data_IF_457009150920
#
_entry.id   IF_457009150920
#
_cell.length_a   1.000
_cell.length_b   1.000
_cell.length_c   1.000
_cell.angle_alpha   90.00
_cell.angle_beta   90.00
_cell.angle_gamma   90.00
#
_symmetry.space_group_name_H-M   'P 1'
#
loop_
_entity.id
_entity.type
_entity.pdbx_description
1 polymer ?
#
# COMPACT_ATOMS: atom_id res chain seq x y z
N UNK A 1 24.56 7.80 -10.82
CA UNK A 1 24.07 6.66 -11.55
C UNK A 1 22.89 6.96 -12.34
N UNK A 2 23.20 6.72 -13.72
CA UNK A 2 21.90 6.56 -14.67
C UNK A 2 21.19 4.87 -13.87
N UNK A 3 20.09 5.19 -13.48
CA UNK A 3 19.29 3.82 -13.40
C UNK A 3 18.63 3.75 -14.24
N UNK A 4 18.85 2.05 -15.18
CA UNK A 4 18.84 1.34 -15.82
C UNK A 4 16.93 1.80 -16.45
N UNK A 5 16.58 2.08 -17.61
CA UNK A 5 15.92 1.99 -17.67
C UNK A 5 14.61 0.58 -16.99
N UNK A 6 13.39 0.99 -16.53
CA UNK A 6 12.77 0.26 -16.47
C UNK A 6 11.73 -0.40 -17.64
N UNK A 7 11.32 -1.71 -18.13
CA UNK A 7 11.18 -1.54 -19.44
C UNK A 7 9.35 -1.30 -19.26
N UNK A 8 8.11 -1.46 -20.20
CA UNK A 8 6.98 -1.28 -19.97
C UNK A 8 6.34 -2.20 -19.60
N UNK A 9 5.52 -2.46 -18.68
CA UNK A 9 4.78 -3.01 -18.17
C UNK A 9 3.55 -3.69 -19.31
N UNK A 10 3.61 -4.94 -18.97
CA UNK A 10 2.87 -6.08 -20.34
C UNK A 10 1.51 -7.08 -18.74
N UNK A 11 1.05 -7.82 -20.06
CA UNK A 11 0.14 -8.14 -18.83
C UNK A 11 0.87 -9.34 -18.24
N UNK A 12 1.81 -9.92 -18.53
CA UNK A 12 2.43 -11.13 -17.89
C UNK A 12 2.56 -10.28 -16.33
N UNK A 13 2.98 -9.11 -16.17
CA UNK A 13 3.28 -8.50 -14.94
C UNK A 13 2.35 -8.03 -13.62
N UNK A 14 1.33 -8.63 -13.93
CA UNK A 14 -0.08 -8.71 -12.66
C UNK A 14 0.48 -9.94 -12.35
N UNK A 15 0.71 -11.46 -13.25
CA UNK A 15 1.27 -12.40 -12.33
C UNK A 15 2.58 -12.56 -11.30
N UNK A 16 2.42 -13.58 -10.44
CA UNK A 16 3.05 -13.68 -9.55
C UNK A 16 3.98 -14.53 -9.85
N UNK A 17 5.19 -14.07 -11.00
CA UNK A 17 6.13 -14.97 -11.46
C UNK A 17 7.32 -13.81 -11.74
N UNK A 18 7.92 -12.97 -11.02
CA UNK A 18 8.46 -12.07 -11.17
C UNK A 18 10.25 -12.55 -10.63
N UNK A 19 10.10 -14.03 -10.20
CA UNK A 19 11.04 -14.41 -9.71
C UNK A 19 12.08 -15.53 -10.75
N UNK A 20 11.71 -14.88 -11.86
CA UNK A 20 11.58 -16.44 -13.08
C UNK A 20 13.11 -16.01 -13.62
N UNK A 21 13.80 -17.40 -13.53
CA UNK A 21 15.06 -17.53 -14.78
C UNK A 21 15.19 -18.29 -15.82
N UNK A 22 14.34 -19.57 -15.12
CA UNK A 22 14.42 -20.63 -15.60
C UNK A 22 12.94 -21.18 -16.49
N UNK A 23 12.28 -21.71 -15.47
CA UNK A 23 10.88 -21.85 -15.48
C UNK A 23 10.13 -21.26 -14.63
N UNK A 24 8.78 -20.99 -14.73
CA UNK A 24 7.47 -20.35 -13.83
C UNK A 24 7.79 -21.00 -12.25
N UNK A 25 8.13 -22.37 -12.34
CA UNK A 25 8.52 -22.73 -11.24
C UNK A 25 9.91 -22.77 -10.06
N UNK A 26 10.78 -21.78 -11.10
CA UNK A 26 12.40 -21.58 -10.50
C UNK A 26 12.44 -20.60 -9.91
N UNK A 27 13.08 -20.06 -8.61
CA UNK A 27 13.28 -19.36 -7.88
C UNK A 27 14.41 -18.96 -8.33
N UNK A 28 14.73 -17.57 -9.19
CA UNK A 28 16.19 -17.53 -9.78
C UNK A 28 17.05 -16.33 -9.06
N UNK A 29 16.49 -16.45 -7.54
CA UNK A 29 17.53 -15.60 -6.59
C UNK A 29 17.20 -16.35 -4.95
N UNK A 30 18.12 -16.18 -4.07
CA UNK A 30 18.30 -16.53 -3.09
C UNK A 30 17.89 -15.94 -1.70
N UNK A 31 17.74 -14.74 -1.68
CA UNK A 31 17.50 -13.90 -0.59
C UNK A 31 15.98 -14.15 -0.22
N UNK A 32 15.76 -14.71 1.34
CA UNK A 32 14.96 -15.05 2.10
C UNK A 32 13.98 -13.83 1.92
N UNK A 33 14.37 -12.47 1.45
CA UNK A 33 13.76 -10.91 1.53
C UNK A 33 12.86 -11.08 0.53
N UNK A 34 13.42 -12.16 -0.23
CA UNK A 34 12.24 -11.63 -2.00
C UNK A 34 10.79 -11.96 -2.18
N UNK A 35 10.53 -11.01 -1.98
CA UNK A 35 8.93 -11.38 -2.22
C UNK A 35 8.48 -10.53 -3.42
N UNK A 36 6.91 -11.10 -3.71
CA UNK A 36 5.68 -10.39 -4.74
C UNK A 36 4.76 -10.20 -4.07
N UNK A 37 4.03 -9.22 -3.81
CA UNK A 37 3.15 -8.56 -3.29
C UNK A 37 2.43 -7.72 -3.89
N UNK A 38 0.75 -7.33 -3.37
CA UNK A 38 0.03 -7.31 -3.67
C UNK A 38 -0.57 -6.31 -3.05
N UNK A 39 -1.27 -5.00 -2.60
CA UNK A 39 -1.43 -4.46 -1.52
C UNK A 39 -2.49 -3.45 -2.27
N UNK A 40 -3.80 -3.15 -1.37
CA UNK A 40 -5.18 -2.58 -2.34
C UNK A 40 -5.31 -1.82 -1.03
N UNK A 41 -6.82 -0.65 -1.47
CA UNK A 41 -7.62 -0.57 -0.13
C UNK A 41 -9.20 -0.43 -1.04
N UNK A 42 -9.89 -0.73 -1.09
CA UNK A 42 -11.24 0.57 -1.18
C UNK A 42 -12.05 0.76 -0.05
N UNK A 43 -12.38 2.33 -0.63
CA UNK A 43 -13.36 3.29 0.61
C UNK A 43 -14.34 3.47 -0.20
N UNK A 44 -15.15 3.98 1.04
CA UNK A 44 -16.73 4.74 0.56
C UNK A 44 -15.79 6.61 0.55
N UNK A 45 -16.58 7.40 -0.49
CA UNK A 45 -15.81 8.24 -1.06
C UNK A 45 -16.33 9.58 0.29
N UNK A 46 -17.05 9.35 1.37
CA UNK A 46 -17.53 9.54 2.32
C UNK A 46 -17.02 9.72 3.51
N UNK A 47 -15.90 8.56 3.15
CA UNK A 47 -14.77 8.12 4.76
C UNK A 47 -15.71 7.17 5.51
N UNK A 48 -16.89 6.88 5.42
CA UNK A 48 -17.63 6.12 6.24
C UNK A 48 -16.80 4.32 6.81
N UNK A 49 -16.42 4.06 5.36
CA UNK A 49 -15.96 2.51 5.41
C UNK A 49 -15.16 2.57 4.59
N UNK A 50 -13.53 1.65 4.90
CA UNK A 50 -12.57 1.48 4.31
C UNK A 50 -12.41 -0.19 4.48
N UNK A 51 -11.50 -0.71 3.15
CA UNK A 51 -11.26 -2.02 3.05
C UNK A 51 -9.49 -2.25 2.67
N UNK A 52 -9.11 -2.87 3.65
CA UNK A 52 -7.36 -3.37 3.53
C UNK A 52 -7.68 -4.34 3.02
N UNK A 53 -6.65 -4.75 2.29
CA UNK A 53 -5.90 -6.02 1.55
C UNK A 53 -4.84 -5.85 0.98
N UNK A 54 -4.07 -7.47 1.40
CA UNK A 54 -2.92 -7.89 1.01
C UNK A 54 -2.31 -9.12 0.54
N UNK A 55 -1.54 -9.41 -0.26
CA UNK A 55 -1.24 -11.10 -0.56
C UNK A 55 0.43 -11.16 -1.03
N UNK A 56 0.94 -11.98 0.01
CA UNK A 56 2.06 -12.24 -0.47
C UNK A 56 2.82 -13.35 -0.64
N UNK A 57 3.57 -13.43 -1.92
CA UNK A 57 4.54 -14.81 -2.08
C UNK A 57 5.63 -14.95 -1.87
N UNK A 58 6.14 -15.81 -1.05
CA UNK A 58 7.71 -15.84 -0.44
C UNK A 58 7.96 -17.00 -1.09
N UNK A 59 8.32 -17.16 -1.99
CA UNK A 59 9.01 -18.29 -2.86
C UNK A 59 10.43 -18.89 -2.54
N UNK A 60 11.32 -18.02 -1.34
CA UNK A 60 11.96 -18.54 -1.06
C UNK A 60 12.20 -19.16 0.76
N UNK A 61 10.73 -18.53 0.97
CA UNK A 61 10.54 -19.21 2.10
C UNK A 61 9.65 -20.60 2.22
N UNK A 62 8.74 -21.07 0.86
CA UNK A 62 7.72 -21.61 0.55
C UNK A 62 6.37 -21.33 1.25
N UNK A 63 5.94 -19.97 1.21
CA UNK A 63 4.97 -19.17 1.89
C UNK A 63 4.26 -18.32 0.92
N UNK A 64 2.91 -18.52 1.10
CA UNK A 64 1.76 -17.08 0.82
C UNK A 64 1.34 -16.79 2.31
N UNK A 65 1.17 -15.58 2.42
CA UNK A 65 0.06 -15.12 3.17
C UNK A 65 -0.80 -14.02 3.05
N UNK A 66 -1.65 -13.75 3.33
CA UNK A 66 -2.78 -12.34 2.96
C UNK A 66 -3.45 -11.84 4.27
N UNK A 67 -4.09 -10.86 4.28
CA UNK A 67 -4.70 -10.04 5.13
C UNK A 67 -5.73 -9.46 3.90
N UNK A 68 -6.95 -9.32 4.78
CA UNK A 68 -8.32 -8.40 4.60
C UNK A 68 -8.99 -8.04 5.76
N UNK A 69 -9.47 -6.76 5.43
CA UNK A 69 -10.18 -6.26 6.82
C UNK A 69 -11.32 -5.06 6.23
N UNK A 70 -11.96 -4.63 7.21
CA UNK A 70 -12.08 -3.36 7.32
C UNK A 70 -11.86 -2.39 8.51
N UNK A 71 -12.12 -0.40 8.13
CA UNK A 71 -12.34 0.14 9.25
C UNK A 71 -13.24 1.02 9.29
N UNK A 72 -14.10 1.28 10.05
CA UNK A 72 -15.53 2.11 10.08
C UNK A 72 -15.21 2.85 11.26
N UNK A 73 -15.17 4.13 11.32
CA UNK A 73 -14.57 5.27 12.52
C UNK A 73 -13.58 4.87 13.03
N UNK A 74 -13.86 4.61 14.47
CA UNK A 74 -12.24 4.46 15.23
C UNK A 74 -12.00 2.69 15.22
N UNK A 75 -12.69 1.34 14.63
CA UNK A 75 -12.72 0.81 14.68
C UNK A 75 -12.07 -0.39 13.37
N UNK A 76 -11.36 -1.72 13.54
CA UNK A 76 -10.57 -1.96 12.75
C UNK A 76 -10.89 -3.71 13.06
N UNK A 77 -11.35 -4.04 12.17
CA UNK A 77 -11.34 -5.51 12.06
C UNK A 77 -10.55 -6.23 11.16
N UNK A 78 -9.58 -7.15 11.44
CA UNK A 78 -8.80 -8.01 10.44
C UNK A 78 -8.51 -9.57 10.70
N UNK A 79 -8.49 -10.21 9.57
CA UNK A 79 -8.39 -11.22 8.92
C UNK A 79 -6.88 -11.57 8.87
N UNK A 80 -6.16 -12.63 9.11
CA UNK A 80 -4.88 -12.73 8.41
C UNK A 80 -5.04 -14.65 8.16
N UNK A 81 -4.00 -14.56 7.22
CA UNK A 81 -3.96 -16.57 6.70
C UNK A 81 -2.82 -16.43 6.41
N UNK A 82 -2.04 -17.50 6.40
CA UNK A 82 -0.86 -17.96 6.31
C UNK A 82 -0.74 -19.34 5.42
N UNK A 83 -0.16 -20.18 4.73
CA UNK A 83 0.14 -21.57 4.08
C UNK A 83 0.99 -21.74 3.37
N UNK A 84 1.59 -23.01 3.64
CA UNK A 84 2.56 -23.63 2.42
C UNK A 84 2.61 -23.13 1.05
N UNK A 85 3.48 -22.53 0.23
CA UNK A 85 3.41 -22.50 -0.81
C UNK A 85 3.47 -23.72 -1.89
N UNK A 86 3.96 -24.70 -1.50
CA UNK A 86 4.03 -25.92 -2.19
C UNK A 86 2.78 -26.65 -2.67
N UNK A 87 2.18 -26.45 -1.44
CA UNK A 87 0.62 -26.85 -1.07
C UNK A 87 -0.27 -27.22 -2.91
N UNK A 88 0.29 -25.73 -3.06
CA UNK A 88 -0.77 -25.05 -4.16
C UNK A 88 -0.09 -23.77 -5.02
N UNK A 89 1.40 -24.52 -5.97
CA UNK A 89 2.16 -22.87 -5.66
C UNK A 89 2.25 -21.71 -6.64
N UNK A 90 0.88 -21.90 -7.93
CA UNK A 90 0.10 -21.39 -8.96
C UNK A 90 -1.28 -20.76 -8.29
N UNK A 91 -1.71 -20.99 -7.12
CA UNK A 91 -2.27 -20.02 -6.44
C UNK A 91 -1.85 -19.06 -5.15
N UNK A 92 -1.93 -17.95 -4.93
CA UNK A 92 -1.85 -16.90 -3.81
C UNK A 92 -3.31 -17.13 -2.91
N UNK A 93 -4.39 -17.33 -3.31
CA UNK A 93 -5.08 -18.03 -1.81
C UNK A 93 -4.98 -18.82 -0.50
N UNK A 94 -5.07 -18.07 0.34
CA UNK A 94 -4.84 -18.31 1.55
C UNK A 94 -6.29 -18.38 2.55
N UNK A 95 -6.60 -19.87 3.42
CA UNK A 95 -7.65 -19.40 3.96
C UNK A 95 -9.23 -18.97 3.28
N UNK A 96 -9.48 -17.38 3.89
CA UNK A 96 -10.86 -17.60 3.62
C UNK A 96 -10.57 -16.21 2.73
N UNK A 97 -9.22 -15.55 1.90
CA UNK A 97 -8.71 -14.33 0.93
C UNK A 97 -8.81 -15.17 -0.41
N UNK A 98 -9.21 -14.18 -1.05
CA UNK A 98 -8.83 -15.24 -2.58
C UNK A 98 -8.10 -13.78 -3.35
N UNK A 99 -7.98 -13.76 -4.46
CA UNK A 99 -7.24 -13.02 -4.90
C UNK A 99 -7.34 -13.31 -6.91
N UNK A 100 -8.09 -12.68 -7.43
CA UNK A 100 -8.53 -13.42 -8.96
C UNK A 100 -8.24 -12.60 -10.20
N UNK A 101 -7.23 -12.60 -10.62
CA UNK A 101 -6.69 -11.79 -11.83
C UNK A 101 -8.23 -11.39 -12.82
N UNK A 102 -8.80 -10.51 -13.29
CA UNK A 102 -10.28 -11.05 -14.53
C UNK A 102 -9.70 -10.06 -15.59
N UNK A 103 -9.36 -9.02 -15.40
CA UNK A 103 -8.43 -8.42 -16.54
C UNK A 103 -6.67 -8.26 -16.85
N UNK A 104 -5.77 -8.79 -16.95
CA UNK A 104 -4.56 -8.08 -16.11
C UNK A 104 -4.31 -6.53 -16.51
N UNK A 105 -3.85 -5.91 -15.24
CA UNK A 105 -3.36 -4.67 -15.44
C UNK A 105 -4.72 -3.63 -15.48
N UNK A 106 -5.50 -3.98 -15.32
CA UNK A 106 -7.44 -3.33 -15.78
C UNK A 106 -8.28 -3.56 -14.50
N UNK A 107 -8.85 -5.27 -14.11
CA UNK A 107 -9.76 -5.44 -13.43
C UNK A 107 -9.30 -6.52 -12.54
N UNK A 108 -9.17 -6.67 -10.89
CA UNK A 108 -8.86 -7.27 -9.90
C UNK A 108 -10.51 -7.72 -9.37
N UNK A 109 -10.52 -9.18 -8.57
CA UNK A 109 -11.67 -9.29 -7.95
C UNK A 109 -10.88 -9.64 -6.39
N UNK A 110 -11.41 -8.65 -5.37
CA UNK A 110 -10.92 -9.62 -3.85
C UNK A 110 -11.75 -10.33 -3.28
N UNK A 111 -11.60 -11.05 -2.58
CA UNK A 111 -12.56 -11.78 -2.04
C UNK A 111 -11.93 -12.40 -0.04
N UNK A 112 -12.67 -11.75 0.66
CA UNK A 112 -12.87 -12.26 2.10
C UNK A 112 -14.00 -13.15 2.25
N UNK A 113 -14.07 -14.56 2.48
CA UNK A 113 -15.11 -15.58 3.06
C UNK A 113 -15.51 -14.55 3.95
N UNK A 114 -16.86 -15.10 4.39
CA UNK A 114 -17.44 -15.46 5.90
C UNK A 114 -16.37 -16.23 6.59
N UNK A 115 -15.76 -15.80 7.82
CA UNK A 115 -15.02 -16.63 8.50
C UNK A 115 -15.45 -17.00 9.88
N UNK A 116 -15.12 -17.42 10.47
CA UNK A 116 -15.29 -17.81 12.04
C UNK A 116 -13.90 -16.90 13.19
N UNK A 117 -13.04 -16.11 12.38
CA UNK A 117 -12.31 -15.11 12.99
C UNK A 117 -13.08 -13.86 13.45
N UNK A 118 -13.58 -13.19 12.34
CA UNK A 118 -14.31 -11.71 12.56
C UNK A 118 -15.14 -11.89 11.65
N UNK A 119 -15.91 -11.02 12.03
CA UNK A 119 -17.06 -10.68 11.74
C UNK A 119 -17.13 -9.47 10.08
N UNK A 120 -16.48 -9.88 10.01
CA UNK A 120 -15.97 -9.00 8.23
C UNK A 120 -15.85 -9.81 7.15
N UNK A 121 -16.47 -9.91 5.67
CA UNK A 121 -16.49 -10.65 4.60
C UNK A 121 -16.56 -9.46 3.51
N UNK A 122 -16.22 -9.50 2.59
CA UNK A 122 -16.18 -8.50 1.38
C UNK A 122 -15.99 -9.95 -0.08
N UNK A 123 -16.39 -9.09 -1.16
CA UNK A 123 -16.41 -9.66 -2.38
C UNK A 123 -16.38 -8.40 -3.20
N UNK A 124 -15.36 -7.78 -3.80
CA UNK A 124 -15.04 -6.60 -4.32
C UNK A 124 -14.40 -6.61 -5.81
N UNK A 125 -14.64 -6.05 -6.89
CA UNK A 125 -14.04 -5.54 -7.92
C UNK A 125 -13.89 -4.47 -8.22
N UNK A 126 -12.57 -4.63 -8.78
CA UNK A 126 -11.77 -3.27 -8.39
C UNK A 126 -11.25 -3.06 -10.16
N UNK A 127 -11.81 -2.01 -10.45
CA UNK A 127 -11.57 -1.34 -11.79
C UNK A 127 -10.82 0.02 -11.77
N UNK A 128 -9.45 -0.48 -12.72
CA UNK A 128 -8.56 0.76 -12.78
C UNK A 128 -9.53 2.05 -13.77
N UNK A 129 -9.17 3.12 -13.44
CA UNK A 129 -9.67 3.81 -14.04
C UNK A 129 -8.15 5.03 -15.05
N UNK A 130 -7.31 4.20 -14.93
CA UNK A 130 -5.98 4.58 -15.34
C UNK A 130 -5.32 3.84 -15.75
N UNK A 131 -4.09 3.44 -16.94
CA UNK A 131 -3.64 2.39 -16.89
C UNK A 131 -2.63 2.28 -15.45
N UNK A 132 -2.18 0.83 -15.00
CA UNK A 132 -0.95 0.92 -14.24
C UNK A 132 0.17 1.52 -14.59
N UNK A 133 1.08 2.20 -13.45
CA UNK A 133 2.13 2.84 -13.80
C UNK A 133 2.72 2.79 -12.84
N UNK A 134 4.24 1.97 -13.62
CA UNK A 134 5.61 1.59 -13.26
C UNK A 134 6.16 2.85 -12.56
N UNK A 135 6.24 2.77 -10.99
CA UNK A 135 7.28 3.21 -10.30
C UNK A 135 8.74 2.79 -10.63
N UNK A 136 9.71 4.55 -10.24
CA UNK A 136 10.76 3.76 -9.97
C UNK A 136 11.87 3.07 -8.99
N UNK A 137 12.20 2.30 -9.29
CA UNK A 137 12.92 1.24 -8.78
C UNK A 137 13.27 1.38 -7.48
N UNK A 138 13.23 1.08 -6.43
CA UNK A 138 13.65 1.07 -5.11
C UNK A 138 15.05 0.36 -4.75
N UNK A 139 16.03 0.93 -4.60
CA UNK A 139 17.33 0.35 -4.36
C UNK A 139 17.93 1.30 -3.13
N UNK A 140 17.73 0.16 -1.77
CA UNK A 140 18.05 0.91 -0.55
C UNK A 140 19.12 -0.02 -0.36
N UNK A 141 20.31 0.47 0.65
CA UNK A 141 21.35 -0.82 1.13
C UNK A 141 21.39 -0.09 2.40
N UNK A 142 22.22 -1.34 3.09
CA UNK A 142 22.80 -1.17 4.87
C UNK A 142 23.54 0.07 4.70
N UNK A 143 23.60 0.92 5.85
CA UNK A 143 24.39 1.98 5.95
C UNK A 143 26.23 1.51 5.48
N UNK A 144 26.78 0.51 5.68
CA UNK A 144 27.84 -0.17 5.53
C UNK A 144 27.88 -0.13 3.92
N UNK A 145 26.81 -0.28 3.11
CA UNK A 145 26.71 -0.17 1.51
C UNK A 145 26.83 -1.79 0.79
N UNK A 146 26.69 -2.78 1.89
CA UNK A 146 26.94 -4.18 1.47
C UNK A 146 25.89 -5.05 1.37
N UNK A 147 24.87 -4.72 2.13
CA UNK A 147 23.62 -5.77 1.24
C UNK A 147 22.36 -4.52 1.06
N UNK A 148 21.58 -5.24 0.47
CA UNK A 148 20.29 -4.25 -0.03
C UNK A 148 19.46 -4.88 1.07
N UNK A 149 18.33 -3.52 1.49
CA UNK A 149 17.68 -3.71 2.72
C UNK A 149 16.44 -3.53 1.89
N UNK A 150 16.00 -3.18 1.00
CA UNK A 150 15.36 -2.80 -0.38
C UNK A 150 16.05 -3.20 -1.87
N UNK A 151 15.31 -3.67 -3.22
CA UNK A 151 15.54 -3.62 -4.07
C UNK A 151 14.54 -3.98 -4.92
N UNK A 152 13.76 -3.15 -5.25
CA UNK A 152 12.30 -3.79 -5.71
C UNK A 152 11.92 -2.94 -6.93
N UNK A 153 10.85 -2.83 -7.68
CA UNK A 153 10.07 -2.22 -8.23
C UNK A 153 8.34 -2.62 -7.81
N UNK A 154 7.82 -1.24 -8.36
CA UNK A 154 6.37 -1.21 -8.16
C UNK A 154 5.26 -0.94 -9.11
N UNK A 155 4.41 -1.09 -9.56
CA UNK A 155 3.38 -0.26 -10.21
C UNK A 155 1.98 0.02 -9.16
N UNK A 156 1.66 1.14 -9.28
CA UNK A 156 0.22 1.26 -8.79
C UNK A 156 -0.86 1.47 -10.07
N UNK A 157 -2.16 1.45 -9.22
CA UNK A 157 -3.30 1.61 -10.36
C UNK A 157 -4.42 2.17 -8.99
N UNK A 158 -5.11 3.40 -9.62
CA UNK A 158 -6.13 4.09 -9.14
C UNK A 158 -7.66 3.90 -9.30
N UNK A 159 -8.98 4.02 -9.29
CA UNK A 159 -9.91 3.49 -9.93
C UNK A 159 -11.04 3.46 -9.09
N UNK A 160 -12.09 2.39 -9.60
CA UNK A 160 -13.48 2.32 -8.47
C UNK A 160 -13.57 0.78 -8.55
N UNK A 161 -14.43 0.63 -7.19
CA UNK A 161 -14.84 -0.34 -6.78
C UNK A 161 -16.19 -0.82 -7.02
N UNK A 162 -17.02 -1.97 -6.96
CA UNK A 162 -18.32 -2.56 -6.96
C UNK A 162 -18.19 -3.48 -6.10
N UNK A 163 -19.30 -4.35 -6.02
CA UNK A 163 -19.63 -5.67 -5.33
C UNK A 163 -20.14 -5.26 -3.78
N UNK A 164 -19.58 -5.77 -2.62
CA UNK A 164 -20.48 -5.67 -1.43
C UNK A 164 -19.63 -6.06 -0.09
N UNK A 165 -19.68 -5.43 0.92
CA UNK A 165 -18.92 -5.24 2.01
C UNK A 165 -20.07 -6.00 3.29
N UNK A 166 -19.87 -6.82 4.29
CA UNK A 166 -20.47 -7.26 5.73
C UNK A 166 -18.99 -6.81 6.26
N UNK A 167 -19.79 -6.02 7.50
CA UNK A 167 -19.24 -6.28 8.87
C UNK A 167 -20.33 -6.05 10.01
N UNK A 168 -20.02 -6.99 10.88
CA UNK A 168 -20.96 -7.55 11.82
C UNK A 168 -22.50 -7.82 11.42
N UNK A 169 -22.83 -8.45 10.80
CA UNK A 169 -23.95 -8.53 9.75
C UNK A 169 -24.70 -7.63 9.25
N UNK A 170 -24.12 -6.32 8.99
CA UNK A 170 -24.49 -5.60 7.88
C UNK A 170 -23.43 -5.63 6.63
N UNK A 171 -24.37 -5.76 5.86
CA UNK A 171 -24.13 -5.56 5.05
C UNK A 171 -24.48 -4.18 4.14
N UNK A 172 -23.19 -3.63 2.97
CA UNK A 172 -23.67 -2.87 2.41
C UNK A 172 -22.79 -2.98 0.67
N UNK A 173 -23.79 -2.21 -0.03
CA UNK A 173 -23.90 -2.57 -1.66
C UNK A 173 -22.45 -1.44 -1.76
N UNK A 174 -21.41 -1.98 -2.75
CA UNK A 174 -20.19 -1.08 -3.17
C UNK A 174 -21.05 -0.84 -4.64
N UNK A 175 -20.71 0.58 -4.94
CA UNK A 175 -20.67 1.46 -6.35
C UNK A 175 -19.74 2.24 -6.88
N UNK A 176 -19.55 2.04 -7.89
CA UNK A 176 -18.25 2.79 -8.68
C UNK A 176 -18.34 4.16 -8.68
N UNK A 177 -19.79 4.87 -8.39
CA UNK A 177 -19.78 6.13 -8.20
C UNK A 177 -19.03 6.69 -6.42
N UNK A 178 -19.50 5.84 -5.70
CA UNK A 178 -19.32 6.06 -4.49
C UNK A 178 -18.41 5.57 -3.60
N UNK A 179 -17.51 4.95 -4.62
CA UNK A 179 -16.57 3.77 -3.82
C UNK A 179 -15.13 4.59 -4.79
N UNK A 180 -13.86 4.27 -4.10
CA UNK A 180 -12.45 4.59 -5.09
C UNK A 180 -11.76 3.41 -4.53
N UNK A 181 -10.97 2.92 -5.46
CA UNK A 181 -9.82 2.11 -5.15
C UNK A 181 -8.42 2.42 -5.49
N UNK A 182 -7.12 2.06 -4.50
CA UNK A 182 -6.43 2.64 -5.06
C UNK A 182 -5.00 0.34 -5.10
N UNK A 183 -4.30 0.38 -5.38
CA UNK A 183 -3.78 -0.95 -5.56
C UNK A 183 -1.98 -0.75 -5.83
N UNK A 184 -1.67 -1.79 -5.76
CA UNK A 184 -0.09 -1.70 -5.80
C UNK A 184 0.15 -3.01 -5.99
N UNK A 185 1.40 -3.62 -6.71
CA UNK A 185 1.46 -4.54 -7.12
C UNK A 185 3.10 -4.49 -7.37
N UNK A 186 3.76 -5.59 -6.20
CA UNK A 186 5.43 -5.21 -6.11
C UNK A 186 6.02 -6.44 -6.10
N UNK A 187 7.16 -6.40 -6.72
CA UNK A 187 8.23 -7.78 -6.57
C UNK A 187 9.57 -6.78 -6.16
N UNK A 188 10.38 -8.05 -5.20
CA UNK A 188 11.99 -7.65 -5.33
C UNK A 188 11.88 -7.88 -3.70
N UNK A 189 13.46 -7.61 -3.16
CA UNK A 189 13.99 -7.46 -1.89
C UNK A 189 13.42 -6.64 -1.57
N UNK A 190 12.59 -6.81 -0.10
CA UNK A 190 12.28 -6.07 1.06
C UNK A 190 12.20 -5.90 2.23
N UNK A 191 12.26 -5.10 3.10
CA UNK A 191 12.21 -4.92 4.84
C UNK A 191 11.41 -6.08 5.48
N UNK A 192 11.62 -6.05 6.50
CA UNK A 192 10.34 -6.78 7.34
C UNK A 192 9.85 -8.13 6.83
N UNK A 193 10.95 -8.80 6.12
CA UNK A 193 10.10 -10.58 5.32
C UNK A 193 10.85 -11.37 6.38
N UNK A 194 9.72 -12.36 7.16
CA UNK A 194 10.29 -12.87 8.18
C UNK A 194 10.68 -12.82 9.43
N UNK A 195 11.30 -13.57 10.44
CA UNK A 195 11.67 -13.02 11.43
C UNK A 195 13.08 -12.51 11.22
N UNK A 196 13.74 -11.43 11.73
CA UNK A 196 15.10 -11.21 11.85
C UNK A 196 16.20 -12.59 11.69
N UNK A 197 16.83 -12.19 10.75
CA UNK A 197 17.61 -12.85 10.35
C UNK A 197 19.25 -13.06 11.65
N UNK A 198 19.20 -14.13 12.31
CA UNK A 198 20.07 -14.27 13.43
C UNK A 198 21.25 -14.04 12.85
N UNK A 199 22.79 -13.87 13.71
CA UNK A 199 23.75 -14.07 13.15
C UNK A 199 24.46 -13.01 12.63
N UNK A 200 23.61 -11.65 12.66
CA UNK A 200 24.29 -10.56 12.06
C UNK A 200 24.82 -9.67 12.80
N UNK A 201 25.88 -9.03 11.94
CA UNK A 201 26.09 -7.71 12.83
C UNK A 201 24.88 -6.72 13.02
N UNK A 202 24.44 -6.32 13.55
CA UNK A 202 23.38 -5.29 13.84
C UNK A 202 24.18 -4.05 12.60
N UNK A 203 22.94 -3.17 12.04
CA UNK A 203 23.29 -2.11 11.13
C UNK A 203 23.19 -1.13 12.16
N UNK A 204 24.22 0.14 12.23
CA UNK A 204 24.47 0.88 13.07
C UNK A 204 22.81 1.78 13.04
N UNK A 205 22.49 1.87 14.11
CA UNK A 205 21.39 2.50 14.41
C UNK A 205 21.64 3.96 14.58
N UNK A 206 21.32 4.46 13.73
CA UNK A 206 21.54 6.19 13.77
C UNK A 206 20.56 6.92 14.70
N UNK A 207 20.24 6.36 15.97
CA UNK A 207 19.53 7.08 16.83
C UNK A 207 19.61 8.70 17.15
N UNK A 208 20.35 9.50 16.64
CA UNK A 208 20.34 10.97 16.72
C UNK A 208 19.66 11.88 16.48
N UNK A 209 18.10 11.63 16.49
CA UNK A 209 17.53 12.89 16.07
C UNK A 209 16.74 12.97 14.64
N UNK A 210 17.00 12.15 13.85
CA UNK A 210 16.72 11.93 12.38
C UNK A 210 14.95 12.28 12.39
N UNK A 211 14.49 13.08 11.52
CA UNK A 211 13.65 13.39 11.05
C UNK A 211 12.92 12.56 10.07
N UNK A 212 11.80 12.21 9.95
CA UNK A 212 11.61 11.24 8.79
C UNK A 212 10.12 12.00 8.42
N UNK A 213 9.77 12.03 7.31
CA UNK A 213 8.33 12.19 6.28
C UNK A 213 8.49 11.24 5.04
N UNK A 214 7.79 10.34 4.86
CA UNK A 214 7.30 9.46 3.74
C UNK A 214 5.73 9.75 3.57
N UNK A 215 5.78 9.89 2.65
CA UNK A 215 4.37 9.66 1.80
C UNK A 215 4.14 9.15 0.62
N UNK A 216 2.89 8.24 1.05
CA UNK A 216 2.60 7.34 -0.77
C UNK A 216 1.28 7.53 -1.13
N UNK A 217 1.19 8.09 -2.27
CA UNK A 217 -0.38 9.21 -1.79
C UNK A 217 -0.70 8.62 -3.56
N UNK A 218 -1.41 8.04 -4.13
CA UNK A 218 -2.13 7.24 -5.20
C UNK A 218 -3.90 7.77 -4.72
N UNK A 219 -4.58 8.45 -5.93
CA UNK A 219 -5.61 9.33 -5.88
C UNK A 219 -6.32 8.75 -7.05
N UNK A 220 -7.63 9.01 -7.41
CA UNK A 220 -8.38 8.88 -8.41
C UNK A 220 -9.37 10.18 -8.31
N UNK A 221 -9.28 10.98 -9.55
CA UNK A 221 -9.85 12.09 -9.57
C UNK A 221 -11.08 12.14 -10.54
N UNK A 222 -11.88 13.09 -10.34
CA UNK A 222 -13.19 13.49 -10.93
C UNK A 222 -13.20 14.95 -11.09
N UNK A 223 -13.58 15.14 -12.54
CA UNK A 223 -13.82 16.71 -12.87
C UNK A 223 -15.27 16.92 -13.05
N UNK A 224 -15.33 18.08 -12.51
CA UNK A 224 -16.88 18.40 -12.92
C UNK A 224 -17.81 18.16 -13.82
N UNK A 225 -17.15 17.99 -15.10
CA UNK A 225 -17.72 17.28 -16.36
C UNK A 225 -17.93 15.93 -16.62
N UNK A 226 -17.46 15.27 -15.36
CA UNK A 226 -16.98 13.83 -14.80
C UNK A 226 -16.31 13.02 -15.41
N UNK A 227 -15.01 13.53 -16.13
CA UNK A 227 -13.89 13.06 -17.10
C UNK A 227 -13.13 12.88 -15.40
N UNK A 228 -12.33 12.03 -15.95
CA UNK A 228 -11.27 11.68 -14.63
C UNK A 228 -10.19 11.31 -15.11
N UNK A 229 -9.10 11.59 -13.96
CA UNK A 229 -7.81 11.14 -14.41
C UNK A 229 -6.65 10.55 -12.74
N UNK A 230 -5.95 10.11 -12.69
CA UNK A 230 -5.79 9.33 -11.55
C UNK A 230 -4.14 10.77 -11.17
N UNK A 231 -3.73 10.43 -9.82
CA UNK A 231 -2.60 11.09 -9.44
C UNK A 231 -1.73 9.90 -9.12
N UNK A 232 -0.58 10.16 -8.24
CA UNK A 232 0.18 9.24 -7.52
C UNK A 232 1.56 10.57 -7.32
N UNK A 233 2.04 10.65 -6.12
CA UNK A 233 2.85 10.52 -5.61
C UNK A 233 3.72 9.52 -4.39
N UNK A 234 4.77 9.89 -4.70
CA UNK A 234 5.87 9.60 -3.33
C UNK A 234 6.97 10.29 -3.16
N UNK A 235 6.98 10.44 -1.89
CA UNK A 235 7.83 11.82 -1.26
C UNK A 235 8.56 11.21 0.18
N UNK A 236 9.99 11.18 0.40
CA UNK A 236 10.83 10.52 1.05
C UNK A 236 11.51 11.75 1.97
N UNK A 237 11.43 12.21 2.88
CA UNK A 237 12.82 12.94 3.52
C UNK A 237 13.39 12.53 4.76
N UNK A 238 14.49 12.57 4.73
CA UNK A 238 15.45 11.77 5.64
C UNK A 238 15.97 13.24 6.31
N UNK A 239 15.92 13.72 7.33
CA UNK A 239 16.90 15.03 7.90
C UNK A 239 17.33 15.19 9.32
N UNK A 240 18.54 15.82 9.48
CA UNK A 240 19.16 15.78 10.80
C UNK A 240 19.95 17.00 11.03
N UNK A 241 20.51 17.78 11.68
CA UNK A 241 21.14 19.01 12.16
C UNK A 241 22.26 18.74 10.55
N UNK A 242 22.00 19.60 9.39
CA UNK A 242 23.14 19.94 8.48
C UNK A 242 22.92 18.49 7.79
N UNK A 243 22.08 17.77 7.34
CA UNK A 243 21.85 16.52 6.74
C UNK A 243 20.29 16.75 5.95
N UNK A 244 20.19 16.67 4.94
CA UNK A 244 18.97 16.23 4.08
C UNK A 244 19.04 15.85 3.34
N UNK A 245 18.39 14.42 3.07
CA UNK A 245 17.72 13.67 1.75
C UNK A 245 16.19 13.26 1.63
N UNK A 246 16.30 13.97 0.02
CA UNK A 246 15.06 14.16 -0.59
C UNK A 246 14.94 12.77 -1.57
N UNK A 247 13.99 12.19 -1.91
CA UNK A 247 13.42 11.33 -2.91
C UNK A 247 12.34 11.93 -3.03
N UNK A 248 11.64 11.93 -4.55
CA UNK A 248 10.11 12.01 -4.48
C UNK A 248 9.84 11.41 -6.20
N UNK A 249 8.47 10.79 -6.54
CA UNK A 249 8.26 10.76 -7.86
C UNK A 249 7.04 11.15 -7.95
N UNK A 250 6.28 11.78 -9.03
CA UNK A 250 5.16 11.70 -9.11
C UNK A 250 4.44 12.17 -10.39
N UNK A 251 3.00 12.05 -10.73
CA UNK A 251 2.50 12.68 -12.23
C UNK A 251 1.07 12.60 -11.70
N UNK A 252 0.71 13.15 -12.80
CA UNK A 252 -0.86 13.04 -13.12
C UNK A 252 -0.85 12.13 -14.34
N UNK A 253 -2.29 11.37 -14.26
CA UNK A 253 -2.19 10.04 -15.07
C UNK A 253 -3.76 9.92 -16.15
N UNK A 254 -3.83 9.33 -17.30
CA UNK A 254 -4.95 10.42 -17.85
C UNK A 254 -5.26 8.62 -18.62
N UNK A 255 -6.21 8.62 -18.59
CA UNK A 255 -6.80 6.95 -19.21
C UNK A 255 -6.33 6.79 -20.54
N UNK A 256 -5.95 7.55 -21.56
CA UNK A 256 -5.36 7.87 -22.69
C UNK A 256 -3.79 7.31 -22.79
N UNK A 257 -3.39 6.90 -21.51
CA UNK A 257 -1.77 6.80 -21.23
C UNK A 257 -1.38 7.98 -20.66
N UNK A 258 -1.35 9.20 -21.45
CA UNK A 258 -0.89 10.36 -21.09
C UNK A 258 -0.50 10.42 -19.75
N UNK A 259 0.87 10.89 -19.21
CA UNK A 259 1.48 11.13 -17.67
C UNK A 259 1.79 12.69 -18.32
N UNK A 260 1.38 13.64 -17.19
CA UNK A 260 2.47 14.94 -16.65
C UNK A 260 2.96 14.19 -15.31
N UNK A 261 4.62 14.72 -15.50
CA UNK A 261 5.60 14.23 -14.72
C UNK A 261 5.90 15.64 -13.51
N UNK A 262 5.76 15.29 -12.05
CA UNK A 262 6.48 16.02 -11.23
C UNK A 262 7.57 16.30 -11.18
N UNK A 263 8.50 17.45 -10.79
CA UNK A 263 9.49 17.27 -10.51
C UNK A 263 10.01 17.88 -9.16
N UNK A 264 8.70 18.36 -8.87
CA UNK A 264 9.38 19.00 -7.42
C UNK A 264 7.75 18.60 -6.19
N UNK A 265 8.05 18.50 -5.12
CA UNK A 265 6.98 17.79 -4.14
C UNK A 265 7.09 18.73 -2.93
N UNK A 266 6.44 19.30 -2.61
CA UNK A 266 6.40 20.06 -1.29
C UNK A 266 5.53 19.84 -0.24
N UNK A 267 5.39 18.59 0.68
CA UNK A 267 4.09 18.25 1.05
C UNK A 267 3.81 19.38 2.77
N UNK A 268 3.21 20.27 3.39
CA UNK A 268 2.72 20.97 3.93
C UNK A 268 1.04 20.12 5.37
N UNK A 269 1.39 19.64 5.74
CA UNK A 269 0.90 18.66 5.77
C UNK A 269 0.45 18.31 7.49
N UNK A 270 -0.91 18.16 8.16
CA UNK A 270 -0.94 18.58 9.22
C UNK A 270 -1.48 17.14 10.18
N UNK A 271 -0.44 16.61 11.11
CA UNK A 271 -0.44 15.65 11.63
C UNK A 271 -1.32 15.60 13.22
N UNK A 272 -2.21 14.49 13.99
CA UNK A 272 -2.62 14.02 15.03
C UNK A 272 -1.64 14.39 15.65
N UNK A 273 -0.89 14.87 16.85
CA UNK A 273 0.31 14.33 18.09
C UNK A 273 0.24 13.53 18.75
N UNK A 274 -1.23 12.87 19.07
CA UNK A 274 -0.77 12.05 19.71
C UNK A 274 -0.94 10.58 19.45
N UNK A 275 -1.49 10.42 17.99
CA UNK A 275 -1.89 9.20 16.84
C UNK A 275 -0.84 9.31 15.62
N UNK A 276 -0.39 10.80 15.30
CA UNK A 276 0.35 10.71 13.93
C UNK A 276 -0.75 10.39 12.48
N UNK A 277 -2.00 10.50 13.07
CA UNK A 277 -2.60 10.35 11.89
C UNK A 277 -2.58 11.63 11.21
N UNK A 278 -3.13 11.59 9.91
CA UNK A 278 -2.61 12.43 9.17
C UNK A 278 -4.36 13.25 8.94
N UNK A 279 -4.33 14.83 9.37
CA UNK A 279 -5.16 15.50 9.22
C UNK A 279 -6.33 16.12 8.14
N UNK A 280 -5.16 16.37 7.11
CA UNK A 280 -4.50 16.86 5.92
C UNK A 280 -3.46 17.84 5.58
N UNK A 281 -3.73 19.04 4.96
CA UNK A 281 -2.71 20.04 4.28
C UNK A 281 -2.59 20.22 2.70
N UNK A 282 -1.87 20.90 2.47
CA UNK A 282 -1.68 20.89 1.16
C UNK A 282 -0.19 19.94 0.43
N UNK A 283 -0.35 19.54 -1.20
CA UNK A 283 1.00 19.56 -1.63
C UNK A 283 0.81 20.38 -3.10
N UNK A 284 2.06 21.23 -2.68
CA UNK A 284 2.87 22.39 -3.73
C UNK A 284 3.44 21.38 -4.47
N UNK A 285 3.21 21.25 -5.43
CA UNK A 285 3.74 20.83 -6.99
C UNK A 285 4.08 21.65 -7.88
N UNK A 286 5.57 21.13 -8.61
CA UNK A 286 5.79 22.01 -9.70
C UNK A 286 6.06 21.05 -10.86
N UNK A 287 5.19 21.00 -12.21
CA UNK A 287 5.17 20.25 -13.08
C UNK A 287 6.41 20.25 -14.04
N UNK A 288 7.11 19.28 -14.80
CA UNK A 288 8.04 19.16 -15.89
C UNK A 288 8.22 20.15 -17.03
N UNK A 289 6.51 21.16 -17.22
CA UNK A 289 6.37 22.11 -18.22
C UNK A 289 6.82 23.61 -17.01
N UNK A 290 6.98 23.46 -16.04
CA UNK A 290 7.02 24.74 -14.72
C UNK A 290 5.78 24.94 -14.86
N UNK A 291 4.98 24.68 -14.78
CA UNK A 291 3.71 24.96 -14.17
C UNK A 291 3.57 24.80 -12.82
N UNK A 292 3.04 25.15 -11.52
CA UNK A 292 2.76 25.09 -10.44
C UNK A 292 1.25 24.41 -10.09
N UNK A 293 0.66 23.42 -9.22
CA UNK A 293 -0.35 22.73 -9.11
C UNK A 293 -0.28 22.94 -7.42
N UNK A 294 -1.48 23.39 -6.69
CA UNK A 294 -1.91 23.01 -5.15
C UNK A 294 -2.69 22.51 -5.32
N UNK A 295 -2.88 20.99 -4.64
CA UNK A 295 -3.87 19.84 -3.94
C UNK A 295 -4.19 20.33 -2.49
N UNK A 296 -5.24 20.87 -2.07
CA UNK A 296 -5.75 20.77 -0.92
C UNK A 296 -6.39 19.63 -0.36
N UNK A 297 -6.10 18.55 0.92
CA UNK A 297 -6.22 17.65 1.25
C UNK A 297 -6.69 17.59 2.53
N UNK A 298 -7.76 16.75 2.73
CA UNK A 298 -8.66 16.62 4.27
C UNK A 298 -8.60 15.21 3.76
N UNK A 299 -8.25 14.76 5.15
CA UNK A 299 -8.45 12.95 6.02
C UNK A 299 -10.15 12.86 6.07
N UNK A 300 -10.61 12.23 5.42
CA UNK A 300 -11.83 11.93 6.03
C UNK A 300 -12.62 10.51 6.69
N UNK A 301 -11.38 9.31 6.81
CA UNK A 301 -11.58 8.55 7.86
C UNK A 301 -11.11 9.21 9.11
N UNK A 302 -12.00 8.20 9.99
CA UNK A 302 -11.63 8.56 11.36
C UNK A 302 -10.33 8.39 11.42
N UNK A 303 -9.65 7.22 11.34
CA UNK A 303 -8.50 6.36 11.77
C UNK A 303 -7.53 6.10 10.56
N UNK A 304 -8.53 5.27 9.43
CA UNK A 304 -8.42 4.36 8.37
C UNK A 304 -7.89 3.36 8.24
N UNK A 305 -7.41 2.18 7.73
CA UNK A 305 -7.20 1.02 7.89
C UNK A 305 -5.40 1.01 8.32
N UNK A 306 -5.29 0.44 9.82
CA UNK A 306 -3.71 0.09 9.97
C UNK A 306 -2.91 -1.07 9.15
N UNK A 307 -2.20 -0.83 8.40
CA UNK A 307 -1.50 -1.90 8.00
C UNK A 307 -0.92 -2.73 9.24
N UNK A 308 -0.47 -2.62 10.32
CA UNK A 308 0.19 -3.46 11.54
C UNK A 308 -0.24 -4.47 11.74
N UNK A 309 -1.75 -4.62 11.53
CA UNK A 309 -2.31 -5.62 11.79
C UNK A 309 -2.37 -6.30 10.41
N UNK A 310 -1.95 -6.37 9.86
CA UNK A 310 -2.01 -7.25 8.54
C UNK A 310 -0.33 -7.41 8.93
N UNK A 311 0.35 -7.08 9.42
CA UNK A 311 2.07 -7.75 9.54
C UNK A 311 3.08 -6.92 8.85
N UNK A 312 2.45 -5.77 8.66
CA UNK A 312 3.58 -4.45 8.18
C UNK A 312 4.47 -3.91 9.16
N UNK A 313 5.65 -4.26 8.89
CA UNK A 313 6.49 -4.05 10.19
C UNK A 313 6.61 -4.79 11.30
N UNK A 314 6.01 -5.65 11.45
CA UNK A 314 5.86 -6.94 12.30
C UNK A 314 3.99 -6.00 13.23
N UNK A 315 3.45 -7.55 14.03
CA UNK A 315 3.02 -7.22 14.95
C UNK A 315 3.00 -8.92 15.62
N UNK A 316 3.35 -8.01 16.90
CA UNK A 316 3.30 -8.81 17.86
C UNK A 316 4.11 -10.05 17.93
N UNK A 317 5.32 -9.96 17.32
CA UNK A 317 5.92 -10.91 16.72
C UNK A 317 6.38 -11.85 15.90
N UNK A 318 4.99 -11.28 15.04
CA UNK A 318 4.78 -11.82 13.54
C UNK A 318 5.28 -11.23 12.62
N UNK A 319 5.67 -11.77 11.44
CA UNK A 319 6.11 -10.98 10.01
C UNK A 319 5.29 -11.60 9.04
N UNK A 320 5.50 -10.83 7.84
CA UNK A 320 5.28 -11.28 6.59
C UNK A 320 6.04 -12.60 6.16
N UNK A 321 5.53 -13.76 5.41
CA UNK A 321 6.42 -14.88 5.08
C UNK A 321 7.16 -15.00 6.29
N UNK A 322 6.49 -15.48 7.44
CA UNK A 322 6.99 -16.11 8.44
C UNK A 322 6.37 -17.14 8.53
N UNK A 323 6.99 -18.73 8.71
CA UNK A 323 6.29 -20.02 9.24
C UNK A 323 5.24 -19.96 10.14
N UNK A 324 3.81 -20.58 9.88
CA UNK A 324 3.53 -20.65 10.66
C UNK A 324 2.15 -21.54 10.52
N UNK A 325 2.97 -22.92 10.29
CA UNK A 325 2.10 -24.18 9.66
C UNK A 325 1.89 -24.07 8.44
N UNK A 326 0.85 -25.52 8.13
CA UNK A 326 0.66 -25.28 6.96
C UNK A 326 -0.86 -24.95 6.39
N UNK A 327 -1.70 -24.45 7.04
CA UNK A 327 -2.63 -23.55 7.19
C UNK A 327 -2.57 -22.83 8.58
N UNK A 328 -2.55 -21.56 8.64
CA UNK A 328 -2.88 -20.48 9.79
C UNK A 328 -3.99 -19.47 9.77
N UNK A 329 -5.26 -19.43 10.09
CA UNK A 329 -5.87 -18.39 9.93
C UNK A 329 -6.07 -17.62 11.44
N UNK A 330 -5.89 -16.19 11.57
CA UNK A 330 -5.80 -15.68 12.87
C UNK A 330 -6.67 -14.04 12.15
N UNK A 331 -6.89 -13.62 13.38
CA UNK A 331 -7.18 -12.20 13.36
C UNK A 331 -7.11 -11.36 14.03
N UNK A 332 -7.60 -9.82 14.33
CA UNK A 332 -7.64 -9.08 16.02
C UNK A 332 -8.64 -8.04 15.31
N UNK A 333 -9.34 -7.39 16.11
CA UNK A 333 -10.19 -6.95 16.03
C UNK A 333 -9.74 -5.45 17.15
N UNK A 334 -9.87 -4.46 16.65
CA UNK A 334 -9.48 -3.09 17.56
C UNK A 334 -10.65 -2.60 17.49
N UNK A 335 -11.34 -1.82 19.18
CA UNK A 335 -12.53 -1.14 19.36
C UNK A 335 -12.30 0.13 19.27
N UNK A 336 -10.78 0.66 19.35
CA UNK A 336 -10.82 2.18 19.15
C UNK A 336 -9.02 2.20 18.72
N UNK A 337 -9.26 2.29 17.26
CA UNK A 337 -7.50 2.38 16.84
C UNK A 337 -6.81 4.15 16.92
N UNK A 338 -7.80 4.90 17.47
CA UNK A 338 -7.15 6.54 17.56
C UNK A 338 -6.33 6.66 18.94
N UNK A 339 -6.68 5.70 19.97
CA UNK A 339 -5.64 5.93 21.44
C UNK A 339 -4.02 5.56 21.14
N UNK A 340 -3.36 6.29 21.50
CA UNK A 340 -1.72 6.33 21.85
C UNK A 340 -1.58 4.63 21.98
N UNK A 341 -2.35 3.55 22.55
CA UNK A 341 -1.65 2.33 23.04
C UNK A 341 -1.97 1.71 21.85
N UNK A 342 -3.24 2.02 21.03
CA UNK A 342 -3.81 1.01 19.94
C UNK A 342 -2.35 1.63 18.78
N UNK A 343 -2.16 2.47 18.97
CA UNK A 343 -0.98 2.91 17.92
C UNK A 343 -0.12 2.14 18.06
N UNK A 344 0.76 2.39 18.96
CA UNK A 344 1.74 1.59 19.64
C UNK A 344 1.73 0.01 19.53
N UNK A 345 0.34 -0.44 19.51
CA UNK A 345 0.58 -1.59 19.43
C UNK A 345 0.73 -2.07 17.48
N UNK A 346 -0.50 -1.18 16.62
CA UNK A 346 -0.93 -1.37 15.35
C UNK A 346 0.78 -0.84 14.71
N UNK A 347 1.43 0.38 14.94
CA UNK A 347 2.21 1.10 14.36
C UNK A 347 1.28 2.31 13.72
N UNK A 348 2.07 3.60 13.25
CA UNK A 348 1.68 4.62 12.50
C UNK A 348 0.96 4.28 11.28
N UNK A 349 1.75 3.14 10.74
CA UNK A 349 1.24 2.96 9.07
C UNK A 349 -0.23 2.43 8.89
N UNK A 350 -0.87 3.71 8.19
CA UNK A 350 -2.26 2.79 7.61
C UNK A 350 -2.44 3.92 6.62
N UNK A 351 -3.61 2.91 5.37
CA UNK A 351 -4.57 3.67 4.69
C UNK A 351 -5.59 4.95 5.18
N UNK A 352 -4.86 6.00 5.01
CA UNK A 352 -5.92 6.87 5.70
C UNK A 352 -6.66 7.68 4.28
N UNK A 353 -7.81 7.68 4.46
CA UNK A 353 -8.81 7.87 3.09
C UNK A 353 -8.76 9.22 3.08
N UNK A 354 -8.21 10.03 2.28
CA UNK A 354 -8.27 11.58 1.63
C UNK A 354 -9.19 11.91 0.64
N UNK A 355 -9.74 13.04 1.07
CA UNK A 355 -10.31 14.04 -0.56
C UNK A 355 -9.61 15.01 -0.23
N UNK A 356 -9.73 15.48 -1.98
CA UNK A 356 -8.41 15.95 -2.53
C UNK A 356 -8.75 16.95 -3.69
N UNK A 357 -8.89 18.54 -3.18
CA UNK A 357 -9.48 19.34 -4.40
C UNK A 357 -8.40 19.94 -5.14
N UNK A 358 -8.36 19.99 -6.29
CA UNK A 358 -7.44 20.42 -7.19
C UNK A 358 -7.36 21.96 -7.65
N UNK A 359 -6.45 22.76 -7.18
CA UNK A 359 -7.46 24.58 -7.51
C UNK A 359 -7.14 24.65 -8.56
N UNK A 360 -6.18 23.60 -9.54
CA UNK A 360 -5.92 23.97 -10.88
C UNK A 360 -6.87 23.47 -11.94
N UNK A 361 -7.87 22.33 -12.20
CA UNK A 361 -8.90 22.35 -12.56
C UNK A 361 -10.32 21.76 -12.20
N UNK A 362 -10.32 22.14 -10.57
CA UNK A 362 -11.69 22.54 -9.67
C UNK A 362 -11.85 20.66 -9.80
N UNK A 363 -11.36 19.84 -10.03
CA UNK A 363 -11.46 18.41 -9.76
C UNK A 363 -11.43 17.97 -8.47
N UNK A 364 -12.52 16.92 -7.75
CA UNK A 364 -12.12 16.57 -6.74
C UNK A 364 -11.67 15.01 -6.91
N UNK A 365 -10.52 14.61 -5.73
CA UNK A 365 -9.52 13.38 -5.69
C UNK A 365 -10.01 12.93 -4.59
N UNK A 366 -9.76 11.20 -4.59
CA UNK A 366 -10.29 10.24 -3.51
C UNK A 366 -9.34 9.30 -3.49
N UNK A 367 -8.52 8.99 -2.36
CA UNK A 367 -7.67 7.93 -2.25
C UNK A 367 -7.02 7.69 -1.04
N UNK A 368 -6.40 6.50 -1.11
CA UNK A 368 -5.41 6.78 -0.10
C UNK A 368 -3.63 7.61 0.07
N UNK A 369 -3.60 8.08 2.05
CA UNK A 369 -2.08 8.67 2.04
C UNK A 369 -1.77 7.66 2.68
N UNK A 370 -0.88 6.92 2.80
CA UNK A 370 -0.03 6.01 4.06
C UNK A 370 0.94 7.27 4.10
N UNK A 371 1.16 7.52 5.18
CA UNK A 371 2.37 8.08 5.89
C UNK A 371 3.23 7.91 7.01
N UNK A 372 3.87 7.98 7.02
CA UNK A 372 5.06 7.97 8.10
C UNK A 372 6.32 8.85 8.74
N UNK A 373 5.50 9.71 9.81
CA UNK A 373 5.95 10.64 10.77
C UNK A 373 7.18 10.64 11.46
N UNK A 374 8.03 10.45 11.88
CA UNK A 374 8.78 10.60 13.09
C UNK A 374 8.42 11.15 14.22
N UNK A 375 8.90 12.28 13.84
CA UNK A 375 8.10 13.75 14.92
C UNK A 375 6.95 14.35 14.15
N UNK A 376 6.28 14.61 14.59
CA UNK A 376 4.93 15.76 14.39
C UNK A 376 5.70 17.40 14.56
N UNK A 377 5.30 17.89 13.29
CA UNK A 377 6.45 18.86 12.99
C UNK A 377 5.62 20.19 14.19
#
# INVERSE_FOLDING_TARGET
>A
MTHGSIGPLLAADESFNHQIVDTFATVSQSDYSWTEKVCGMAAARDGSLSIGFGFGKYANRNIVDGYGGASRGVQQWTVRASRELASAPESIDVGPLRYEIVEPLKTIRVILEPNHVQPVAFDLLLEGGAPCVLEEREDRRTLTGYRHTANQVRYHQTGTASGWVEVQGKRVEVRPESWVMTRDHSWGIRPDVGLPIPDLVPDPVDGSGQKVLAVWNPLFFQLPDGSTYAFHQYFLEYSSPGFAHRRMQGGFEYADGRRELIVAIEPRLRFNPLNKRLLGGEFHLRMADGRERVLSAEAISDTGFHLGAGLYHGFEGRHHGSWRGRLDVDGEYFADCSTPESVARLNQFRDCIIRVHDHSTGATGWGNCQTYVSAVP
#
